data_IF_564100272501
#
_entry.id   IF_564100272501
#
_cell.length_a   1.000
_cell.length_b   1.000
_cell.length_c   1.000
_cell.angle_alpha   90.00
_cell.angle_beta   90.00
_cell.angle_gamma   90.00
#
_symmetry.space_group_name_H-M   'P 1'
#
loop_
_entity.id
_entity.type
_entity.pdbx_description
1 polymer ?
#
# COMPACT_ATOMS: atom_id res chain seq x y z
N UNK A 1 12.40 -2.06 -15.47
CA UNK A 1 10.84 -2.48 -15.44
C UNK A 1 11.07 -3.89 -15.56
N UNK A 2 10.26 -4.67 -14.84
CA UNK A 2 10.66 -6.02 -14.44
C UNK A 2 9.23 -6.61 -15.56
N UNK A 3 9.76 -7.39 -16.30
CA UNK A 3 8.42 -8.20 -17.25
C UNK A 3 8.02 -8.93 -16.46
N UNK A 4 6.50 -9.70 -17.24
CA UNK A 4 5.39 -10.14 -16.59
C UNK A 4 6.49 -11.40 -16.74
N UNK A 5 7.01 -11.68 -17.54
CA UNK A 5 7.71 -13.82 -17.59
C UNK A 5 8.47 -13.68 -16.40
N UNK A 6 9.35 -12.22 -16.24
CA UNK A 6 10.11 -12.48 -14.88
C UNK A 6 9.45 -12.66 -13.42
N UNK A 7 8.03 -12.24 -13.20
CA UNK A 7 7.61 -12.37 -12.57
C UNK A 7 6.96 -13.57 -12.23
N UNK A 8 6.60 -14.18 -13.40
CA UNK A 8 6.13 -15.82 -13.52
C UNK A 8 7.14 -16.41 -12.92
N UNK A 9 8.27 -16.39 -13.68
CA UNK A 9 9.05 -17.11 -13.19
C UNK A 9 9.57 -17.30 -12.13
N UNK A 10 9.69 -16.07 -11.37
CA UNK A 10 10.07 -15.99 -10.21
C UNK A 10 8.59 -16.86 -9.21
N UNK A 11 7.69 -16.52 -9.73
CA UNK A 11 6.89 -17.07 -8.82
C UNK A 11 6.58 -18.45 -8.96
N UNK A 12 7.43 -18.82 -10.08
CA UNK A 12 7.32 -20.60 -10.04
C UNK A 12 8.57 -21.20 -9.62
N UNK A 13 9.90 -20.67 -8.71
CA UNK A 13 10.39 -20.96 -8.39
C UNK A 13 10.32 -21.59 -6.95
N UNK A 14 10.46 -22.48 -6.03
CA UNK A 14 10.31 -23.14 -5.18
C UNK A 14 11.31 -22.29 -4.20
N UNK A 15 10.97 -22.30 -2.96
CA UNK A 15 11.86 -21.39 -1.46
C UNK A 15 12.94 -22.83 -1.34
N UNK A 16 14.30 -22.59 -1.05
CA UNK A 16 15.40 -23.31 -0.89
C UNK A 16 15.25 -23.54 0.98
N UNK A 17 14.98 -22.13 1.28
CA UNK A 17 15.28 -22.21 2.98
C UNK A 17 13.93 -21.74 3.73
N UNK A 18 12.78 -21.86 2.95
CA UNK A 18 11.61 -21.80 3.70
C UNK A 18 10.54 -22.22 3.58
N UNK A 19 9.29 -22.25 3.23
CA UNK A 19 8.02 -22.78 3.48
C UNK A 19 7.59 -21.92 2.05
N UNK A 20 7.87 -21.05 1.95
CA UNK A 20 6.74 -19.81 1.65
C UNK A 20 7.41 -18.87 0.82
N UNK A 21 7.54 -18.55 -0.25
CA UNK A 21 8.66 -17.05 -0.69
C UNK A 21 7.20 -15.93 -1.00
N UNK A 22 7.67 -14.78 -1.11
CA UNK A 22 6.41 -13.32 -0.96
C UNK A 22 7.41 -12.53 -2.32
N UNK A 23 6.47 -12.71 -3.56
CA UNK A 23 6.77 -11.44 -4.59
C UNK A 23 5.63 -10.94 -4.90
N UNK A 24 6.28 -9.13 -4.99
CA UNK A 24 6.26 -8.27 -4.55
C UNK A 24 5.86 -7.56 -6.12
N UNK A 25 5.19 -6.96 -6.63
CA UNK A 25 5.17 -6.24 -8.04
C UNK A 25 4.23 -4.57 -7.28
N UNK A 26 5.89 -3.85 -7.39
CA UNK A 26 5.27 -2.59 -6.97
C UNK A 26 5.05 -1.80 -8.25
N UNK A 27 3.58 -0.74 -8.02
CA UNK A 27 3.94 0.40 -9.55
C UNK A 27 3.27 -0.70 -11.12
N UNK A 28 2.74 -1.42 -10.44
CA UNK A 28 2.03 -2.59 -10.79
C UNK A 28 1.11 -1.94 -12.56
N UNK A 29 0.85 -0.58 -12.07
CA UNK A 29 0.15 0.23 -13.57
C UNK A 29 1.07 0.74 -14.56
N UNK A 30 2.57 0.20 -14.32
CA UNK A 30 3.28 0.55 -15.12
C UNK A 30 4.00 -0.71 -16.09
N UNK A 31 3.92 -1.98 -15.31
CA UNK A 31 3.91 -3.02 -16.33
C UNK A 31 3.02 -3.15 -17.41
N UNK A 32 3.79 -3.32 -18.77
CA UNK A 32 3.51 -3.70 -19.87
C UNK A 32 2.35 -5.46 -19.67
N UNK A 33 1.37 -5.31 -20.56
CA UNK A 33 0.61 -6.97 -20.59
C UNK A 33 1.10 -7.64 -19.44
N UNK A 34 -0.23 -6.72 -18.07
CA UNK A 34 -0.06 -7.69 -16.55
C UNK A 34 -0.90 -8.80 -16.81
N UNK A 35 -1.83 -8.48 -17.73
CA UNK A 35 -3.23 -9.55 -18.08
C UNK A 35 -2.30 -10.56 -18.56
N UNK A 36 -1.28 -10.72 -18.85
CA UNK A 36 0.07 -11.98 -19.31
C UNK A 36 -0.29 -13.04 -17.59
N UNK A 37 -0.20 -12.10 -16.41
CA UNK A 37 -0.32 -13.05 -14.93
C UNK A 37 -1.30 -14.01 -15.10
N UNK A 38 -2.66 -14.06 -15.77
CA UNK A 38 -3.56 -14.87 -15.18
C UNK A 38 -3.12 -16.34 -15.79
N UNK A 39 -2.51 -16.62 -16.66
CA UNK A 39 -1.80 -17.85 -16.59
C UNK A 39 -1.17 -18.50 -15.54
N UNK A 40 -0.52 -17.79 -14.66
CA UNK A 40 -0.05 -17.84 -13.08
C UNK A 40 -1.66 -17.91 -12.54
N UNK A 41 -2.02 -16.97 -12.05
CA UNK A 41 -3.10 -16.70 -11.52
C UNK A 41 -3.96 -17.99 -11.33
N UNK A 42 -4.32 -18.28 -12.58
CA UNK A 42 -5.15 -19.62 -12.89
C UNK A 42 -4.39 -20.59 -11.93
N UNK A 43 -3.16 -21.18 -11.73
CA UNK A 43 -2.85 -22.54 -11.51
C UNK A 43 -1.71 -21.70 -10.44
N UNK A 44 -1.76 -21.27 -9.48
CA UNK A 44 -0.57 -21.05 -8.79
C UNK A 44 0.15 -21.56 -7.68
N UNK A 45 1.07 -21.77 -7.37
CA UNK A 45 1.81 -22.28 -6.36
C UNK A 45 1.41 -22.21 -4.97
N UNK A 46 1.10 -23.20 -3.78
CA UNK A 46 1.16 -22.91 -3.08
C UNK A 46 2.35 -22.63 -2.27
N UNK A 47 3.61 -22.59 -2.34
CA UNK A 47 4.65 -22.30 -1.74
C UNK A 47 4.88 -20.20 -2.25
N UNK A 48 3.90 -19.87 -2.53
CA UNK A 48 4.22 -18.89 -3.42
C UNK A 48 3.32 -17.77 -3.43
N UNK A 49 3.65 -16.76 -2.32
CA UNK A 49 2.43 -15.30 -2.17
C UNK A 49 2.85 -14.20 -3.37
N UNK A 50 1.65 -13.85 -4.35
CA UNK A 50 1.90 -13.08 -4.96
C UNK A 50 1.19 -11.87 -4.29
N UNK A 51 1.84 -10.81 -4.50
CA UNK A 51 1.36 -9.47 -3.99
C UNK A 51 0.95 -8.47 -5.17
N UNK A 52 0.17 -7.84 -5.75
CA UNK A 52 -0.04 -6.73 -6.51
C UNK A 52 -0.28 -5.72 -6.27
N UNK A 53 0.27 -4.51 -6.21
CA UNK A 53 0.25 -3.18 -5.88
C UNK A 53 -0.03 -2.03 -6.80
N UNK A 54 -1.10 -1.92 -7.75
CA UNK A 54 -1.65 -1.39 -8.49
C UNK A 54 -1.88 0.02 -8.02
N UNK A 55 -1.38 1.61 -8.67
CA UNK A 55 -1.90 2.64 -8.08
C UNK A 55 -2.38 3.39 -9.50
N UNK A 56 -3.20 4.52 -8.78
CA UNK A 56 -3.57 5.29 -9.61
C UNK A 56 -5.14 4.88 -11.14
N UNK A 57 -5.11 4.00 -11.01
CA UNK A 57 -5.70 3.53 -11.91
C UNK A 57 -7.10 2.13 -11.93
N UNK A 58 -8.02 1.88 -11.59
CA UNK A 58 -8.68 0.59 -11.30
C UNK A 58 -8.27 -0.27 -13.13
N UNK A 59 -7.79 -2.04 -12.68
CA UNK A 59 -7.84 -2.47 -13.39
C UNK A 59 -9.59 -2.91 -14.28
N UNK A 60 -9.02 -2.89 -15.19
CA UNK A 60 -10.76 -2.96 -16.11
C UNK A 60 -11.21 -4.20 -15.59
N UNK A 61 -12.39 -3.68 -14.99
CA UNK A 61 -13.25 -4.97 -14.43
C UNK A 61 -14.21 -5.42 -15.82
N UNK A 62 -14.30 -5.52 -16.65
CA UNK A 62 -13.88 -6.53 -17.93
C UNK A 62 -13.01 -7.60 -17.97
N UNK A 63 -11.97 -7.12 -18.04
CA UNK A 63 -10.71 -7.65 -18.48
C UNK A 63 -10.66 -9.06 -17.34
N UNK A 64 -10.58 -10.03 -18.38
CA UNK A 64 -10.04 -11.71 -17.66
C UNK A 64 -9.28 -11.77 -16.46
N UNK A 65 -8.54 -10.74 -16.43
CA UNK A 65 -7.61 -10.82 -15.17
C UNK A 65 -8.72 -10.13 -13.85
N UNK A 66 -9.46 -9.23 -14.30
CA UNK A 66 -10.25 -8.83 -13.32
C UNK A 66 -11.17 -9.69 -12.79
N UNK A 67 -12.04 -10.36 -13.85
CA UNK A 67 -13.11 -11.59 -13.52
C UNK A 67 -12.13 -12.41 -12.25
N UNK A 68 -10.66 -13.20 -12.42
CA UNK A 68 -10.05 -14.29 -12.08
C UNK A 68 -9.46 -13.67 -10.80
N UNK A 69 -9.50 -12.53 -10.18
CA UNK A 69 -8.91 -11.66 -8.90
C UNK A 69 -9.94 -11.80 -8.16
N UNK A 70 -11.34 -11.33 -8.83
CA UNK A 70 -12.72 -11.67 -8.18
C UNK A 70 -12.98 -13.07 -7.77
N UNK A 71 -12.06 -14.04 -7.76
CA UNK A 71 -12.45 -15.83 -7.68
C UNK A 71 -11.10 -16.25 -6.39
N UNK A 72 -10.20 -16.13 -7.39
CA UNK A 72 -8.65 -16.19 -6.88
C UNK A 72 -7.75 -15.74 -5.92
N UNK A 73 -8.20 -14.44 -5.70
CA UNK A 73 -7.32 -13.22 -5.08
C UNK A 73 -7.92 -12.93 -4.18
N UNK A 74 -7.38 -12.21 -2.79
CA UNK A 74 -8.41 -11.53 -2.27
C UNK A 74 -7.37 -9.89 -2.81
N UNK A 75 -8.84 -8.96 -2.79
CA UNK A 75 -8.86 -7.78 -3.55
C UNK A 75 -8.83 -7.01 -2.96
N UNK A 76 -7.96 -5.95 -2.38
CA UNK A 76 -7.66 -4.87 -1.22
C UNK A 76 -8.09 -3.44 -2.21
N UNK A 77 -9.36 -3.06 -2.20
CA UNK A 77 -9.27 -1.51 -2.90
C UNK A 77 -9.15 -0.34 -2.09
N UNK A 78 -8.02 0.74 -2.39
CA UNK A 78 -8.03 1.79 -1.49
C UNK A 78 -8.36 2.95 -2.01
N UNK A 79 -9.34 4.17 -1.76
CA UNK A 79 -9.79 5.06 -2.14
C UNK A 79 -8.60 6.55 -1.73
N UNK A 80 -8.45 7.56 -2.74
CA UNK A 80 -7.73 8.61 -2.11
C UNK A 80 -8.51 9.69 -0.59
N UNK A 81 -8.24 9.97 0.32
CA UNK A 81 -8.83 10.37 1.38
C UNK A 81 -9.24 11.38 0.98
N UNK A 82 -10.45 12.00 1.32
CA UNK A 82 -10.90 13.89 0.73
C UNK A 82 -10.18 14.67 1.79
N UNK A 83 -9.56 15.60 1.00
CA UNK A 83 -9.19 16.51 2.15
C UNK A 83 -9.99 17.02 3.41
N UNK A 84 -10.90 17.05 3.40
CA UNK A 84 -12.10 17.01 4.74
C UNK A 84 -11.90 16.29 5.98
N UNK A 85 -11.42 15.38 5.65
CA UNK A 85 -11.30 14.18 5.96
C UNK A 85 -9.76 13.90 6.71
N UNK A 86 -8.60 14.54 6.29
CA UNK A 86 -7.17 14.51 6.99
C UNK A 86 -7.30 14.70 8.41
N UNK A 87 -7.91 16.20 8.75
CA UNK A 87 -7.74 16.31 10.11
C UNK A 87 -8.05 15.19 11.10
N UNK A 88 -9.11 14.66 11.01
CA UNK A 88 -10.15 13.53 11.64
C UNK A 88 -8.71 12.30 11.89
N UNK A 89 -8.30 12.35 10.39
CA UNK A 89 -7.22 10.90 10.22
C UNK A 89 -5.89 11.20 11.12
N UNK A 90 -5.24 12.57 11.04
CA UNK A 90 -4.69 12.97 11.78
C UNK A 90 -4.24 12.70 13.07
N UNK A 91 -5.45 13.28 13.59
CA UNK A 91 -6.14 13.23 15.43
C UNK A 91 -5.99 11.70 15.83
N UNK A 92 -6.62 10.80 14.92
CA UNK A 92 -6.98 9.26 15.30
C UNK A 92 -4.96 9.02 15.13
N UNK A 93 -4.27 8.88 14.08
CA UNK A 93 -3.71 8.75 14.06
C UNK A 93 -2.23 8.79 15.09
N UNK A 94 -2.52 10.05 15.83
CA UNK A 94 -1.82 10.51 16.66
C UNK A 94 -1.95 9.99 17.93
N UNK A 95 -3.29 10.12 18.17
CA UNK A 95 -4.18 8.96 19.42
C UNK A 95 -3.90 7.86 19.52
N UNK A 96 -3.59 7.03 18.06
CA UNK A 96 -2.90 5.62 18.38
C UNK A 96 -1.84 5.31 18.74
N UNK A 97 -0.59 6.56 18.25
CA UNK A 97 0.49 6.30 18.87
C UNK A 97 0.81 7.09 20.38
N UNK A 98 -0.65 6.85 20.70
CA UNK A 98 0.05 7.65 22.43
C UNK A 98 0.34 8.88 22.82
N UNK A 99 -0.13 10.11 21.67
CA UNK A 99 0.28 11.28 21.94
C UNK A 99 -0.91 12.01 21.25
N UNK A 100 -0.77 13.05 21.54
CA UNK A 100 -1.48 14.51 21.71
C UNK A 100 -1.45 15.57 20.86
N UNK A 101 -2.38 16.17 19.92
CA UNK A 101 -1.49 17.31 19.30
C UNK A 101 -2.58 17.90 19.39
N UNK A 102 -2.25 19.85 19.11
CA UNK A 102 -2.97 20.61 18.86
C UNK A 102 -3.71 21.00 17.63
N UNK A 103 -5.15 21.71 17.61
CA UNK A 103 -6.09 21.53 16.45
C UNK A 103 -5.47 22.31 15.56
N UNK A 104 -4.58 23.48 15.75
CA UNK A 104 -3.74 24.30 15.04
C UNK A 104 -2.95 23.91 14.71
N UNK A 105 -2.03 22.74 15.05
CA UNK A 105 -1.03 22.56 14.48
C UNK A 105 -1.30 21.31 13.07
N UNK A 106 -2.24 20.72 13.80
CA UNK A 106 -3.39 19.53 12.79
C UNK A 106 -3.62 20.47 11.33
N UNK A 107 -4.32 21.42 11.58
CA UNK A 107 -4.36 22.46 10.42
C UNK A 107 -3.23 22.86 9.60
N UNK A 108 -2.10 23.01 10.40
CA UNK A 108 -0.62 23.83 9.67
C UNK A 108 -0.64 22.55 9.14
N UNK A 109 -0.05 21.34 9.64
CA UNK A 109 0.48 20.01 9.01
C UNK A 109 -0.57 19.64 7.93
N UNK A 110 -1.92 19.77 7.82
CA UNK A 110 -2.64 19.34 6.26
C UNK A 110 -2.50 20.45 5.20
N UNK A 111 -2.52 21.66 5.95
CA UNK A 111 -2.81 23.09 4.66
C UNK A 111 -1.06 22.77 4.18
N UNK A 112 -0.08 22.95 4.91
CA UNK A 112 1.17 22.42 3.82
C UNK A 112 1.60 21.54 3.25
N UNK A 113 0.96 19.90 3.95
CA UNK A 113 1.38 18.64 3.08
C UNK A 113 0.61 18.33 2.05
N UNK A 114 -0.74 18.99 2.54
CA UNK A 114 -2.36 18.15 1.81
C UNK A 114 -2.23 16.69 1.75
N UNK A 115 -3.03 16.34 0.58
CA UNK A 115 -3.36 14.77 0.77
C UNK A 115 -2.40 13.47 0.55
N UNK A 116 -1.07 13.98 0.91
CA UNK A 116 -0.32 12.75 1.41
C UNK A 116 0.12 12.12 2.36
N UNK A 117 -1.05 10.99 3.02
CA UNK A 117 -0.90 10.78 3.98
C UNK A 117 1.15 10.12 4.47
N UNK A 118 1.31 9.61 3.77
CA UNK A 118 2.70 8.75 3.54
C UNK A 118 3.70 10.43 4.07
N UNK A 119 3.58 11.33 3.68
CA UNK A 119 4.30 12.28 3.93
C UNK A 119 3.94 13.01 5.36
N UNK A 120 2.43 12.96 5.05
CA UNK A 120 2.25 13.55 6.70
C UNK A 120 2.47 12.85 8.33
N UNK A 121 2.59 11.69 7.80
CA UNK A 121 3.09 10.54 8.82
C UNK A 121 4.35 10.53 9.20
N UNK A 122 5.42 10.65 7.89
CA UNK A 122 6.83 11.06 8.35
C UNK A 122 7.60 12.27 8.81
N UNK A 123 6.32 13.17 8.76
CA UNK A 123 6.93 14.89 9.28
C UNK A 123 5.91 14.18 10.80
N UNK A 124 5.04 13.79 11.41
CA UNK A 124 4.42 13.71 12.51
C UNK A 124 6.14 12.90 13.00
N UNK A 125 6.34 11.65 12.83
CA UNK A 125 7.44 10.87 13.43
C UNK A 125 9.10 11.57 13.64
N UNK A 126 9.13 12.48 12.36
CA UNK A 126 10.64 13.49 12.69
C UNK A 126 10.39 14.28 14.04
N UNK A 127 8.60 14.83 13.73
CA UNK A 127 8.74 15.49 15.48
C UNK A 127 8.25 14.37 16.39
N UNK A 128 8.30 13.82 16.76
CA UNK A 128 8.20 12.64 17.71
C UNK A 128 9.85 12.43 18.23
N UNK A 129 10.24 11.65 17.47
CA UNK A 129 11.72 11.81 16.99
C UNK A 129 12.62 13.21 17.97
N UNK A 130 12.20 13.70 17.24
CA UNK A 130 12.80 15.31 18.00
C UNK A 130 12.81 15.48 19.14
N UNK A 131 11.38 15.22 19.84
CA UNK A 131 11.08 15.87 20.95
C UNK A 131 10.37 14.91 22.04
N UNK A 132 11.43 13.57 22.05
CA UNK A 132 10.77 12.71 22.98
C UNK A 132 10.77 13.06 24.35
N UNK A 133 11.52 14.09 24.97
CA UNK A 133 11.80 14.95 25.84
C UNK A 133 10.75 15.78 26.12
N UNK A 134 10.14 16.07 25.02
CA UNK A 134 9.30 17.34 25.83
C UNK A 134 7.67 17.48 25.26
N UNK A 135 7.08 16.22 24.60
CA UNK A 135 5.61 15.63 24.21
C UNK A 135 5.08 14.88 25.59
N UNK A 136 5.65 14.90 26.66
CA UNK A 136 4.77 14.34 27.31
C UNK A 136 3.63 15.43 28.10
N UNK A 137 2.74 15.13 27.80
CA UNK A 137 1.59 15.60 28.29
C UNK A 137 1.21 17.21 28.72
N UNK A 138 0.72 17.61 27.61
CA UNK A 138 -0.40 19.03 28.43
C UNK A 138 -1.66 18.47 27.97
#
# INVERSE_FOLDING_TARGET
DADWAEVINACKRYPVFAEKQVVIIKEAQHMNSLDKLVSYIENPLNSTILVVAHKDKNVDGRSALAKLLKTKAVVVSTKKMYDNKLPDWVNQWVADNGYQINPKAVQIIVDHIGNDLSRIKNELEKLWNTNRAKWKVW
#
